data_IF_488658873629
#
_entry.id   IF_488658873629
#
_cell.length_a   1.000
_cell.length_b   1.000
_cell.length_c   1.000
_cell.angle_alpha   90.00
_cell.angle_beta   90.00
_cell.angle_gamma   90.00
#
_symmetry.space_group_name_H-M   'P 1'
#
loop_
_entity.id
_entity.type
_entity.pdbx_description
1 polymer ?
#
# COMPACT_ATOMS: atom_id res chain seq x y z
N UNK A 1 -26.95 -0.20 8.34
CA UNK A 1 -25.60 -0.30 8.31
C UNK A 1 -24.67 -1.13 7.69
N UNK A 2 -23.97 -0.22 6.59
CA UNK A 2 -22.91 -1.06 6.03
C UNK A 2 -21.72 -1.43 6.75
N UNK A 3 -21.67 -2.99 6.60
CA UNK A 3 -21.21 -3.69 7.39
C UNK A 3 -19.53 -3.40 7.68
N UNK A 4 -19.27 -3.36 9.42
CA UNK A 4 -17.92 -3.40 9.74
C UNK A 4 -16.78 -4.23 8.66
N UNK A 5 -17.27 -5.55 8.17
CA UNK A 5 -16.42 -6.09 7.24
C UNK A 5 -16.23 -5.64 6.31
N UNK A 6 -16.68 -4.50 5.14
CA UNK A 6 -16.62 -4.02 4.39
C UNK A 6 -14.94 -3.11 4.52
N UNK A 7 -15.19 -2.41 5.44
CA UNK A 7 -13.91 -1.77 6.09
C UNK A 7 -12.84 -2.84 6.44
N UNK A 8 -12.81 -3.55 7.19
CA UNK A 8 -11.86 -4.46 7.12
C UNK A 8 -10.67 -4.59 6.15
N UNK A 9 -11.44 -4.96 5.00
CA UNK A 9 -10.60 -5.06 3.49
C UNK A 9 -9.45 -3.78 3.42
N UNK A 10 -10.39 -2.67 4.19
CA UNK A 10 -9.37 -1.62 3.38
C UNK A 10 -8.12 -1.25 4.28
N UNK A 11 -8.30 -1.89 5.68
CA UNK A 11 -7.00 -1.84 6.46
C UNK A 11 -5.87 -1.96 5.88
N UNK A 12 -5.41 -3.52 5.14
CA UNK A 12 -4.13 -3.96 4.87
C UNK A 12 -3.66 -3.26 3.79
N UNK A 13 -5.03 -2.05 2.74
CA UNK A 13 -4.24 -1.00 1.85
C UNK A 13 -3.61 -0.10 2.46
N UNK A 14 -4.52 0.68 3.78
CA UNK A 14 -4.14 1.59 4.06
C UNK A 14 -2.99 1.82 5.10
N UNK A 15 -2.81 0.75 5.83
CA UNK A 15 -1.39 0.23 5.85
C UNK A 15 -0.11 -0.15 5.31
N UNK A 16 -0.28 -0.96 3.88
CA UNK A 16 0.42 -0.95 2.95
C UNK A 16 0.98 0.42 2.38
N UNK A 17 -0.15 1.32 2.15
CA UNK A 17 0.22 2.56 1.80
C UNK A 17 0.97 3.62 2.84
N UNK A 18 0.50 3.52 3.92
CA UNK A 18 1.12 4.35 4.80
C UNK A 18 2.77 3.70 5.11
N UNK A 19 3.07 2.59 4.95
CA UNK A 19 4.21 1.83 4.90
C UNK A 19 5.18 2.18 3.62
N UNK A 20 3.98 2.53 2.52
CA UNK A 20 5.39 2.55 1.67
C UNK A 20 5.53 4.08 1.32
N UNK A 21 4.90 4.87 2.10
CA UNK A 21 4.90 6.41 2.32
C UNK A 21 6.27 6.59 3.40
N UNK A 22 5.84 6.08 4.46
CA UNK A 22 6.99 6.34 5.43
C UNK A 22 8.49 5.73 4.90
N UNK A 23 8.72 4.26 4.61
CA UNK A 23 9.93 3.54 3.57
C UNK A 23 10.42 4.71 2.63
N UNK A 24 9.20 5.05 1.42
CA UNK A 24 10.10 5.94 0.02
C UNK A 24 10.42 7.33 0.91
N UNK A 25 9.52 7.94 1.87
CA UNK A 25 10.05 9.54 2.01
C UNK A 25 11.28 8.84 2.95
N UNK A 26 11.69 8.31 3.92
CA UNK A 26 12.63 7.96 4.49
C UNK A 26 13.93 7.56 3.62
N UNK A 27 13.81 6.86 2.21
CA UNK A 27 14.68 6.33 1.53
C UNK A 27 14.95 7.39 0.90
N UNK A 28 14.37 7.93 0.10
CA UNK A 28 14.61 9.31 -0.64
C UNK A 28 15.12 10.54 -0.06
N UNK A 29 15.05 10.91 1.21
CA UNK A 29 15.73 12.30 2.07
C UNK A 29 16.84 11.36 2.56
N UNK A 30 17.36 10.29 2.46
CA UNK A 30 18.71 9.81 2.98
C UNK A 30 19.25 9.67 1.46
N UNK A 31 19.63 9.56 0.44
CA UNK A 31 19.92 9.45 -0.77
C UNK A 31 20.10 10.68 -1.69
N UNK A 32 18.86 11.21 -1.79
CA UNK A 32 18.81 12.63 -2.66
C UNK A 32 18.43 13.75 -2.47
N UNK A 33 17.50 14.14 -0.83
CA UNK A 33 17.07 14.84 -0.20
C UNK A 33 15.35 14.84 -1.15
N UNK A 34 14.61 16.16 -0.32
CA UNK A 34 13.64 15.70 -0.11
C UNK A 34 12.48 16.09 -1.59
N UNK A 35 12.85 16.25 -2.61
CA UNK A 35 12.37 16.32 -3.88
C UNK A 35 12.24 14.58 -3.88
N UNK A 36 13.68 13.82 -4.40
CA UNK A 36 13.44 12.57 -4.31
C UNK A 36 12.94 11.54 -3.28
N UNK A 37 12.73 12.06 -2.01
CA UNK A 37 11.78 11.29 -0.65
C UNK A 37 10.60 11.25 -1.46
N UNK A 38 9.90 12.89 -1.64
CA UNK A 38 8.70 12.17 -2.50
C UNK A 38 7.87 11.76 -3.41
N UNK A 39 8.85 11.70 -4.64
CA UNK A 39 9.13 10.79 -5.24
C UNK A 39 9.13 8.84 -5.41
N UNK A 40 10.27 9.08 -4.28
CA UNK A 40 10.00 6.98 -3.70
C UNK A 40 9.20 7.02 -2.45
N UNK A 41 7.94 7.94 -2.11
CA UNK A 41 7.75 7.80 -1.03
C UNK A 41 6.23 7.23 -2.03
N UNK A 42 6.12 8.26 -2.94
CA UNK A 42 4.92 7.89 -3.98
C UNK A 42 4.96 6.60 -4.73
N UNK A 43 6.58 6.13 -5.34
CA UNK A 43 6.14 5.15 -5.92
C UNK A 43 6.36 3.84 -4.74
N UNK A 44 7.06 3.71 -3.96
CA UNK A 44 6.23 2.82 -3.11
C UNK A 44 5.21 2.70 -2.35
N UNK A 45 4.60 3.87 -2.56
CA UNK A 45 3.06 3.33 -2.51
C UNK A 45 1.86 2.71 -3.63
N UNK A 46 2.58 3.20 -4.47
CA UNK A 46 1.41 2.85 -5.49
C UNK A 46 2.19 1.19 -5.70
N UNK A 47 3.47 0.75 -5.60
CA UNK A 47 4.08 -0.54 -5.51
C UNK A 47 3.49 -1.38 -4.63
N UNK A 48 3.31 -1.34 -3.10
CA UNK A 48 2.20 -1.87 -2.31
C UNK A 48 0.99 -1.97 -2.58
N UNK A 49 0.04 -0.44 -2.91
CA UNK A 49 -0.81 -1.41 -3.30
C UNK A 49 -1.07 -2.24 -4.76
N UNK A 50 -0.38 -2.48 -5.13
CA UNK A 50 -0.58 -2.94 -6.70
C UNK A 50 -0.33 -4.53 -5.82
N UNK A 51 0.79 -4.59 -4.99
CA UNK A 51 1.08 -5.81 -4.37
C UNK A 51 0.26 -6.63 -3.53
N UNK A 52 -0.65 -5.60 -2.53
CA UNK A 52 -2.07 -6.12 -1.53
C UNK A 52 -3.07 -5.81 -2.51
N UNK A 53 -3.28 -5.59 -4.01
CA UNK A 53 -4.47 -6.11 -4.76
C UNK A 53 -4.30 -7.32 -5.67
N UNK A 54 -2.75 -7.83 -5.73
CA UNK A 54 -2.10 -9.18 -6.28
C UNK A 54 -3.04 -10.25 -5.36
N UNK A 55 -2.13 -9.98 -4.09
CA UNK A 55 -2.52 -10.97 -3.07
C UNK A 55 -4.10 -11.22 -2.61
N UNK A 56 -4.48 -9.82 -2.07
CA UNK A 56 -6.28 -9.98 -2.25
C UNK A 56 -6.67 -10.43 -3.03
N UNK A 57 -6.87 -10.08 -4.54
CA UNK A 57 -7.12 -10.38 -5.61
C UNK A 57 -6.96 -11.95 -5.99
N UNK A 58 -6.11 -12.32 -5.79
CA UNK A 58 -5.81 -13.61 -5.82
C UNK A 58 -6.65 -14.53 -4.66
N UNK A 59 -6.70 -14.04 -3.03
CA UNK A 59 -7.50 -14.40 -2.40
C UNK A 59 -9.15 -14.72 -2.74
N UNK A 60 -9.62 -13.86 -3.39
CA UNK A 60 -11.20 -13.45 -3.86
C UNK A 60 -10.89 -15.00 -5.45
N UNK A 61 -10.10 -15.57 -5.75
CA UNK A 61 -10.34 -16.01 -6.87
C UNK A 61 -10.41 -17.65 -6.08
N UNK A 62 -9.84 -17.75 -5.05
CA UNK A 62 -9.29 -19.25 -4.56
C UNK A 62 -10.65 -19.20 -3.78
N UNK A 63 -11.75 -18.93 -2.48
CA UNK A 63 -13.01 -18.51 -2.13
C UNK A 63 -14.20 -19.22 -3.34
N UNK A 64 -14.08 -19.44 -3.90
CA UNK A 64 -14.89 -19.98 -5.62
C UNK A 64 -15.13 -21.32 -5.16
N UNK A 65 -14.92 -21.84 -4.50
CA UNK A 65 -15.12 -23.39 -4.04
C UNK A 65 -16.10 -24.00 -3.23
#
# INVERSE_FOLDING_TARGET
MKSLKEYLFLIPYVLAVCLGLKFGYDFGMQISGPIMAVITAIIGAVFCSIIVESFLGKKRRGNSK
#
